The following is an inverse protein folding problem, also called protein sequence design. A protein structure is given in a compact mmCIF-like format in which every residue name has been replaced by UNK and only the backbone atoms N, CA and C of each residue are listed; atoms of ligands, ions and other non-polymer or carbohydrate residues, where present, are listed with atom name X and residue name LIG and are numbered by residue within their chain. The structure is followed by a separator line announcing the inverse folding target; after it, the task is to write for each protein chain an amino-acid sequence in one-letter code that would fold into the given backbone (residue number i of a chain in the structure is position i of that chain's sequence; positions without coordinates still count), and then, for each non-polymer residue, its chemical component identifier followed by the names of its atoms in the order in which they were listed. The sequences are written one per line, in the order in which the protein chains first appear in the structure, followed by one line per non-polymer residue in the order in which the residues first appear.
data_IF_395681208611
#
_entry.id   IF_395681208611
#
_cell.length_a   1.000
_cell.length_b   1.000
_cell.length_c   1.000
_cell.angle_alpha   90.00
_cell.angle_beta   90.00
_cell.angle_gamma   90.00
#
_symmetry.space_group_name_H-M   'P 1'
#
loop_
_entity.id
_entity.type
_entity.pdbx_description
1 polymer ?
#
# COMPACT_ATOMS: atom_id res chain seq x y z
N UNK A 1 10.13 -31.39 11.78
CA UNK A 1 9.47 -30.97 10.56
C UNK A 1 9.86 -29.35 10.44
N UNK A 2 10.48 -28.51 9.57
CA UNK A 2 10.42 -27.45 9.11
C UNK A 2 8.78 -27.33 9.12
N UNK A 3 7.95 -26.74 10.11
CA UNK A 3 6.70 -25.96 9.41
C UNK A 3 7.25 -24.80 8.17
N UNK A 4 6.99 -25.15 6.84
CA UNK A 4 6.62 -24.20 6.06
C UNK A 4 5.82 -23.33 6.20
N UNK A 5 6.43 -22.32 6.38
CA UNK A 5 5.64 -21.14 6.49
C UNK A 5 4.49 -21.07 5.53
N UNK A 6 3.77 -20.73 5.51
CA UNK A 6 2.44 -20.45 4.14
C UNK A 6 2.67 -19.18 3.69
N UNK A 7 2.03 -19.31 2.59
CA UNK A 7 2.13 -18.16 1.82
C UNK A 7 1.24 -16.40 2.03
N UNK A 8 1.80 -15.12 2.32
CA UNK A 8 1.23 -13.82 2.86
C UNK A 8 1.41 -12.96 1.56
N UNK A 9 0.03 -12.67 1.14
CA UNK A 9 -0.29 -12.37 -0.10
C UNK A 9 -0.36 -10.75 0.49
N UNK A 10 -0.27 -10.62 1.73
CA UNK A 10 -0.56 -8.74 2.03
C UNK A 10 0.79 -8.00 2.23
N UNK A 11 2.08 -9.83 2.88
CA UNK A 11 2.89 -9.07 3.30
C UNK A 11 3.89 -7.45 3.00
N UNK A 12 4.34 -8.12 1.55
CA UNK A 12 5.03 -6.93 1.07
C UNK A 12 4.12 -5.66 0.53
N UNK A 13 3.02 -5.50 -0.26
CA UNK A 13 2.22 -4.52 -0.35
C UNK A 13 1.71 -3.53 0.90
N UNK A 14 1.31 -4.36 2.06
CA UNK A 14 0.67 -3.65 3.34
C UNK A 14 1.91 -2.95 3.86
N UNK A 15 3.09 -3.04 3.85
CA UNK A 15 4.16 -2.49 4.58
C UNK A 15 4.91 -1.44 3.67
N UNK A 16 4.34 -1.45 2.55
CA UNK A 16 4.61 -0.34 1.32
C UNK A 16 3.77 0.40 2.08
N UNK A 17 2.53 0.51 1.73
CA UNK A 17 1.41 1.21 1.62
C UNK A 17 1.38 1.88 3.17
N UNK A 18 1.74 1.11 4.07
CA UNK A 18 2.24 1.69 5.61
C UNK A 18 3.51 2.96 5.83
N UNK A 19 4.77 2.54 5.47
CA UNK A 19 5.76 3.10 4.98
C UNK A 19 4.86 4.64 3.99
N UNK A 20 3.96 4.70 3.11
CA UNK A 20 3.73 5.66 2.17
C UNK A 20 2.86 6.83 2.95
N UNK A 21 2.01 5.82 4.07
CA UNK A 21 1.38 6.98 5.11
C UNK A 21 2.40 7.48 6.07
N UNK A 22 3.14 6.58 6.48
CA UNK A 22 4.18 7.29 7.35
C UNK A 22 5.25 8.32 6.95
N UNK A 23 5.35 8.58 5.64
CA UNK A 23 5.95 9.31 5.31
C UNK A 23 5.69 10.55 4.83
N UNK A 24 4.03 10.21 4.32
CA UNK A 24 3.20 11.55 3.37
C UNK A 24 2.88 12.40 5.21
N UNK A 25 2.38 11.43 6.46
CA UNK A 25 2.21 12.41 7.80
C UNK A 25 3.05 13.42 8.38
N UNK A 26 4.81 12.50 7.78
CA UNK A 26 5.72 13.06 8.59
C UNK A 26 6.34 15.01 7.95
N UNK A 27 5.41 14.73 6.25
CA UNK A 27 5.71 15.46 5.05
C UNK A 27 4.62 17.14 6.01
N UNK A 28 2.96 16.08 5.36
CA UNK A 28 1.99 16.74 6.28
C UNK A 28 2.39 17.49 7.32
N UNK A 29 2.85 17.09 8.66
CA UNK A 29 2.58 17.82 9.78
C UNK A 29 3.99 19.36 9.37
N UNK A 30 4.60 18.80 8.88
CA UNK A 30 6.18 20.08 8.70
C UNK A 30 5.60 20.77 7.53
N UNK A 31 4.28 21.07 6.94
CA UNK A 31 3.99 21.37 5.93
C UNK A 31 3.54 23.19 6.21
N UNK A 32 4.03 23.90 5.61
CA UNK A 32 3.19 25.22 5.95
C UNK A 32 2.29 25.32 4.25
N UNK A 33 1.13 25.14 4.83
CA UNK A 33 0.08 25.52 3.53
C UNK A 33 -0.65 26.75 2.89
N UNK A 34 0.12 27.50 3.40
CA UNK A 34 0.32 29.23 2.44
C UNK A 34 1.51 29.36 1.61
N UNK A 35 2.50 28.34 1.92
CA UNK A 35 3.52 28.16 0.96
C UNK A 35 3.35 27.20 -0.47
N UNK A 36 4.01 27.89 -1.41
CA UNK A 36 3.71 27.07 -2.98
C UNK A 36 4.47 25.42 -2.88
N UNK A 37 5.25 25.45 -1.73
CA UNK A 37 5.95 24.17 -1.59
C UNK A 37 4.83 23.06 -0.96
N UNK A 38 3.81 23.65 -0.75
CA UNK A 38 1.93 22.22 -0.23
C UNK A 38 1.96 21.73 -1.64
N UNK A 39 1.99 22.57 -2.48
CA UNK A 39 1.30 21.78 -3.83
C UNK A 39 1.91 20.72 -4.13
N UNK A 40 3.39 20.12 -4.21
CA UNK A 40 4.23 18.94 -3.89
C UNK A 40 3.84 18.40 -2.94
N UNK A 41 3.40 18.33 -1.74
CA UNK A 41 2.77 17.29 -0.83
C UNK A 41 1.62 16.94 -1.31
N UNK A 42 0.33 18.10 -1.21
CA UNK A 42 -0.57 18.17 -1.90
C UNK A 42 -0.58 16.91 -3.08
N UNK A 43 0.15 16.66 -3.87
CA UNK A 43 0.27 16.05 -5.12
C UNK A 43 0.62 14.57 -4.37
N UNK A 44 1.76 14.58 -3.99
CA UNK A 44 1.98 13.11 -2.99
C UNK A 44 0.79 12.56 -2.06
N UNK A 45 0.18 13.09 -1.55
CA UNK A 45 -1.06 12.68 -0.64
C UNK A 45 -2.25 12.29 -1.70
N UNK A 46 -2.18 13.27 -2.68
CA UNK A 46 -3.61 12.62 -4.15
C UNK A 46 -3.00 11.08 -4.48
N UNK A 47 -1.60 10.84 -4.85
CA UNK A 47 -1.20 9.63 -5.35
C UNK A 47 -1.45 8.50 -4.54
N UNK A 48 -1.43 8.96 -2.76
CA UNK A 48 -1.17 7.67 -1.97
C UNK A 48 -2.49 6.89 -1.66
N UNK A 49 -3.61 8.41 -2.11
CA UNK A 49 -5.12 8.63 -1.85
C UNK A 49 -5.41 7.55 -3.31
N UNK A 50 -4.97 7.68 -4.31
CA UNK A 50 -4.95 6.77 -5.73
C UNK A 50 -4.55 5.08 -5.29
N UNK A 51 -3.30 5.04 -4.42
CA UNK A 51 -2.78 3.66 -4.11
C UNK A 51 -3.80 3.33 -3.54
N UNK A 52 -4.22 3.49 -2.38
CA UNK A 52 -5.31 3.23 -1.50
C UNK A 52 -6.78 2.80 -1.81
N UNK A 53 -7.31 3.59 -2.48
CA UNK A 53 -8.36 2.98 -3.18
C UNK A 53 -8.13 1.87 -4.27
N UNK A 54 -7.14 1.82 -4.94
CA UNK A 54 -7.15 0.59 -6.07
C UNK A 54 -6.86 -0.89 -5.21
N UNK A 55 -5.74 -0.36 -4.35
CA UNK A 55 -5.27 -1.58 -3.29
C UNK A 55 -6.69 -2.30 -2.76
N UNK A 56 -7.60 -1.51 -2.51
CA UNK A 56 -8.96 -2.09 -1.77
C UNK A 56 -10.18 -2.72 -2.97
N UNK A 57 -10.02 -1.75 -3.65
CA UNK A 57 -10.47 -2.91 -5.07
C UNK A 57 -10.42 -3.91 -5.68
N UNK A 58 -8.56 -3.85 -5.48
CA UNK A 58 -8.03 -5.31 -6.37
C UNK A 58 -8.19 -6.08 -4.81
N UNK A 59 -8.59 -5.97 -3.71
CA UNK A 59 -8.82 -7.08 -2.34
C UNK A 59 -10.29 -7.64 -2.53
N UNK A 60 -11.29 -6.82 -2.88
CA UNK A 60 -12.53 -7.17 -3.17
C UNK A 60 -12.93 -7.89 -4.36
N UNK A 61 -11.94 -7.69 -5.69
CA UNK A 61 -12.45 -8.18 -6.72
C UNK A 61 -11.18 -9.32 -7.07
N UNK A 62 -10.19 -9.38 -6.18
CA UNK A 62 -9.52 -10.77 -6.31
C UNK A 62 -9.29 -11.45 -5.28
N UNK A 63 -9.67 -11.04 -4.11
CA UNK A 63 -9.05 -11.89 -2.71
C UNK A 63 -10.20 -12.25 -2.23
N UNK A 64 -11.40 -11.06 -1.81
CA UNK A 64 -12.85 -11.60 -1.25
C UNK A 64 -13.76 -12.38 -2.04
N UNK A 65 -13.92 -11.82 -3.26
CA UNK A 65 -14.42 -12.33 -4.23
C UNK A 65 -14.23 -13.97 -3.76
N UNK A 66 -13.09 -15.04 -3.67
CA UNK A 66 -12.89 -16.20 -3.72
C UNK A 66 -13.31 -16.88 -2.52
N UNK A 67 -13.76 -15.59 -1.31
CA UNK A 67 -13.47 -16.35 0.19
C UNK A 67 -14.85 -16.12 0.57
N UNK A 68 -15.83 -15.35 0.11
CA UNK A 68 -17.19 -14.75 0.27
C UNK A 68 -18.09 -16.26 0.79
N UNK A 69 -17.72 -17.04 -0.20
CA UNK A 69 -18.98 -18.46 0.10
C UNK A 69 -18.16 -19.03 1.64
N UNK A 70 -17.14 -18.95 1.85
CA UNK A 70 -16.43 -19.86 2.55
C UNK A 70 -16.93 -19.19 4.12
N UNK A 71 -16.28 -17.72 4.07
CA UNK A 71 -16.32 -16.89 5.24
C UNK A 71 -17.53 -15.45 4.85
N UNK A 72 -18.45 -15.50 4.85
CA UNK A 72 -19.39 -14.30 4.33
C UNK A 72 -19.66 -13.29 5.58
N UNK A 73 -19.85 -13.89 6.88
CA UNK A 73 -19.41 -12.39 7.75
C UNK A 73 -18.19 -11.79 7.65
N UNK A 74 -17.38 -12.38 7.52
CA UNK A 74 -15.46 -11.84 7.36
C UNK A 74 -15.62 -10.69 6.35
N UNK A 75 -16.04 -11.22 5.01
CA UNK A 75 -15.93 -10.95 3.53
C UNK A 75 -16.61 -8.99 4.11
N UNK A 76 -18.15 -9.62 4.25
CA UNK A 76 -18.89 -8.37 4.77
C UNK A 76 -18.65 -7.30 5.61
N UNK A 77 -17.81 -8.07 7.12
CA UNK A 77 -16.84 -6.80 7.25
C UNK A 77 -15.99 -6.07 7.06
N UNK A 78 -15.48 -6.38 6.41
CA UNK A 78 -14.01 -6.11 5.00
C UNK A 78 -14.59 -5.44 3.99
N UNK A 79 -15.74 -5.56 3.29
CA UNK A 79 -16.28 -4.89 2.50
C UNK A 79 -16.84 -3.76 2.78
N UNK A 80 -17.66 -3.42 3.84
CA UNK A 80 -17.97 -2.30 5.42
C UNK A 80 -16.56 -1.72 5.38
N UNK A 81 -15.48 -2.14 5.71
CA UNK A 81 -14.43 -1.36 5.94
C UNK A 81 -13.71 -0.98 4.52
N UNK A 82 -13.65 -1.40 3.50
CA UNK A 82 -13.45 -0.36 2.49
C UNK A 82 -14.52 0.73 2.27
N UNK A 83 -15.59 0.01 2.34
CA UNK A 83 -16.47 1.42 2.29
C UNK A 83 -16.10 2.48 2.96
N UNK A 84 -15.67 2.62 4.22
CA UNK A 84 -15.41 3.49 5.26
C UNK A 84 -14.03 4.11 5.21
N UNK A 85 -13.04 3.15 4.03
CA UNK A 85 -11.78 3.60 3.86
C UNK A 85 -12.20 5.05 2.70
N UNK A 86 -12.82 4.36 1.69
CA UNK A 86 -13.53 5.04 0.54
C UNK A 86 -13.87 6.56 0.81
N UNK A 87 -14.83 6.45 2.05
CA UNK A 87 -15.28 7.90 2.81
C UNK A 87 -14.05 8.98 3.41
N UNK A 88 -13.53 8.03 4.00
CA UNK A 88 -12.19 9.26 4.42
C UNK A 88 -11.15 9.71 3.67
N UNK A 89 -11.33 8.42 2.34
CA UNK A 89 -10.36 9.46 0.82
C UNK A 89 -10.96 9.89 0.39
N UNK A 90 -12.03 10.29 0.58
CA UNK A 90 -13.32 11.26 -0.03
C UNK A 90 -13.20 12.34 0.72
N UNK A 91 -13.58 12.50 1.76
CA UNK A 91 -13.50 13.44 2.99
C UNK A 91 -11.63 14.49 2.65
N UNK A 92 -10.83 13.64 2.48
CA UNK A 92 -9.34 14.30 2.37
C UNK A 92 -9.54 14.69 0.38
N UNK A 93 -10.04 14.51 -0.06
CA UNK A 93 -10.03 14.95 -1.69
C UNK A 93 -11.00 16.22 -1.28
N UNK A 94 -12.28 16.32 -0.75
CA UNK A 94 -13.11 17.23 -0.79
C UNK A 94 -11.91 18.55 0.37
N UNK A 95 -11.73 18.29 1.11
CA UNK A 95 -10.13 19.23 2.21
C UNK A 95 -9.23 19.54 1.37
N UNK A 96 -8.79 18.76 0.19
CA UNK A 96 -7.96 19.17 -0.73
C UNK A 96 -8.36 20.44 -1.51
N UNK A 97 -9.11 19.69 -2.15
CA UNK A 97 -10.26 20.96 -2.99
C UNK A 97 -10.36 21.92 -2.66
N UNK A 98 -10.98 22.22 -1.24
CA UNK A 98 -11.28 23.65 -0.23
C UNK A 98 -9.49 24.29 -0.35
N UNK A 99 -8.62 23.55 0.28
CA UNK A 99 -7.39 24.08 0.06
C UNK A 99 -6.85 24.74 -1.01
N UNK A 100 -7.30 24.35 -2.10
CA UNK A 100 -7.13 24.29 -3.96
C UNK A 100 -8.04 25.88 -3.55
N UNK A 101 -8.99 25.36 -3.45
CA UNK A 101 -9.72 26.96 -3.57
C UNK A 101 -9.87 28.22 -2.45
N UNK A 102 -9.37 28.59 -2.27
CA UNK A 102 -8.79 29.12 -0.48
C UNK A 102 -8.72 30.36 -1.12
N UNK A 103 -9.31 32.05 -0.94
CA UNK A 103 -9.14 32.59 -1.27
C UNK A 103 -8.02 33.60 -0.70
N UNK A 104 -8.17 33.29 0.71
CA UNK A 104 -7.54 33.91 1.99
C UNK A 104 -6.28 32.88 2.37
N UNK A 105 -5.42 34.07 3.38
CA UNK A 105 -4.13 32.75 3.92
C UNK A 105 -5.21 31.93 5.26
N UNK A 106 -5.65 32.63 5.70
CA UNK A 106 -6.65 32.02 7.02
C UNK A 106 -7.26 30.67 6.23
N UNK A 107 -8.19 31.13 5.36
CA UNK A 107 -9.02 29.71 4.37
C UNK A 107 -7.60 28.38 4.06
N UNK A 108 -6.67 28.54 4.45
CA UNK A 108 -5.39 27.93 3.74
C UNK A 108 -5.29 27.36 4.76
N UNK A 109 -4.82 28.18 5.97
CA UNK A 109 -4.58 27.19 7.03
C UNK A 109 -5.58 26.64 7.64
N UNK A 110 -6.82 26.76 7.28
CA UNK A 110 -7.61 26.38 8.09
C UNK A 110 -7.71 24.93 7.45
N UNK A 111 -7.93 25.18 5.96
CA UNK A 111 -7.73 23.84 5.15
C UNK A 111 -6.60 22.77 5.36
N UNK A 112 -5.53 23.51 5.42
CA UNK A 112 -4.71 22.24 5.76
C UNK A 112 -4.14 21.75 7.27
N UNK A 113 -5.14 22.51 7.81
CA UNK A 113 -5.40 21.76 9.47
C UNK A 113 -6.09 20.73 9.39
N UNK A 114 -7.59 20.97 8.61
CA UNK A 114 -8.62 19.82 8.26
C UNK A 114 -7.82 18.25 7.56
N UNK A 115 -7.10 18.46 6.59
CA UNK A 115 -5.84 17.92 5.75
C UNK A 115 -5.74 17.02 6.80
N UNK A 116 -4.75 17.93 7.70
CA UNK A 116 -4.01 16.89 9.08
C UNK A 116 -4.69 15.96 9.82
N UNK A 117 -5.84 16.52 10.02
CA UNK A 117 -6.70 16.23 11.09
C UNK A 117 -7.36 14.62 10.28
N UNK A 118 -7.61 15.03 9.48
CA UNK A 118 -8.72 13.76 8.32
C UNK A 118 -7.18 12.78 8.13
N UNK A 119 -6.30 13.12 7.55
CA UNK A 119 -5.25 12.38 7.61
C UNK A 119 -4.31 11.47 8.91
N UNK A 120 -4.89 12.32 9.62
CA UNK A 120 -4.71 10.89 11.12
C UNK A 120 -5.81 9.85 11.24
N UNK A 121 -6.69 10.38 10.78
CA UNK A 121 -8.11 9.71 10.56
C UNK A 121 -8.38 8.14 9.52
N UNK A 122 -7.56 8.85 8.68
CA UNK A 122 -6.90 7.94 7.82
C UNK A 122 -6.32 6.99 8.19
N UNK A 123 -5.25 7.15 8.01
CA UNK A 123 -3.79 6.16 8.85
C UNK A 123 -4.41 5.35 9.67
N UNK A 124 -5.22 6.13 10.98
CA UNK A 124 -5.11 5.02 12.53
C UNK A 124 -6.43 4.00 11.49
N UNK A 125 -7.75 4.34 11.08
CA UNK A 125 -8.71 3.34 9.96
C UNK A 125 -7.72 2.50 9.27
N UNK A 126 -6.30 2.74 8.77
CA UNK A 126 -6.25 1.92 7.58
C UNK A 126 -5.05 0.80 8.60
N UNK A 127 -4.50 1.94 8.99
CA UNK A 127 -3.49 0.56 10.25
C UNK A 127 -4.12 -0.64 10.85
N UNK A 128 -5.25 -0.15 11.48
CA UNK A 128 -6.11 -1.08 12.16
C UNK A 128 -7.39 -1.84 10.92
N UNK A 129 -7.31 -1.45 9.83
CA UNK A 129 -7.91 -2.46 8.85
C UNK A 129 -6.76 -3.64 8.33
N UNK A 130 -5.59 -3.07 7.55
CA UNK A 130 -4.71 -3.97 7.30
C UNK A 130 -4.18 -4.97 8.68
N UNK A 131 -4.40 -4.85 9.48
CA UNK A 131 -4.26 -5.95 10.63
C UNK A 131 -5.47 -6.48 11.30
N UNK A 132 -6.86 -6.49 11.06
CA UNK A 132 -7.31 -7.49 10.32
C UNK A 132 -7.56 -8.25 9.08
N UNK A 133 -7.00 -8.14 8.11
CA UNK A 133 -6.47 -8.30 6.84
C UNK A 133 -5.93 -9.62 7.15
N UNK A 134 -4.46 -9.09 8.06
CA UNK A 134 -3.20 -9.84 8.03
C UNK A 134 -3.91 -10.58 9.57
N UNK A 135 -4.52 -10.72 10.36
CA UNK A 135 -4.48 -11.66 11.03
C UNK A 135 -5.78 -12.21 11.27
N UNK A 136 -6.52 -12.43 10.15
CA UNK A 136 -8.17 -13.05 10.00
C UNK A 136 -8.47 -13.59 8.71
N UNK A 137 -8.22 -12.28 7.93
CA UNK A 137 -8.57 -12.86 6.24
C UNK A 137 -7.14 -13.83 5.93
N UNK A 138 -5.94 -13.31 5.95
CA UNK A 138 -5.37 -14.36 5.92
C UNK A 138 -4.97 -15.80 6.55
N UNK A 139 -5.66 -15.52 7.75
CA UNK A 139 -5.67 -17.38 8.53
C UNK A 139 -6.75 -17.71 7.14
N UNK A 140 -8.02 -17.17 7.45
CA UNK A 140 -8.82 -17.40 6.41
C UNK A 140 -9.00 -18.20 4.96
N UNK A 141 -8.22 -17.46 4.36
CA UNK A 141 -7.32 -18.20 3.09
C UNK A 141 -6.65 -19.12 3.07
N UNK A 142 -5.70 -19.64 4.16
CA UNK A 142 -4.71 -20.62 4.05
C UNK A 142 -5.77 -21.77 4.90
N UNK A 143 -6.95 -21.31 5.78
CA UNK A 143 -7.93 -22.61 5.57
C UNK A 143 -8.42 -23.04 5.00
N UNK A 144 -8.59 -22.45 3.82
CA UNK A 144 -9.80 -22.84 2.68
C UNK A 144 -9.08 -22.84 1.43
N UNK A 145 -7.75 -22.81 0.90
CA UNK A 145 -7.09 -22.05 0.17
C UNK A 145 -5.42 -22.97 -0.12
N UNK A 146 -4.90 -23.63 -1.08
CA UNK A 146 -3.32 -23.70 -0.69
C UNK A 146 -2.78 -22.32 -0.84
N UNK A 147 -1.65 -22.64 -0.74
CA UNK A 147 -0.68 -21.61 -1.53
C UNK A 147 -0.99 -21.25 -3.24
N UNK A 148 -0.73 -22.35 -3.51
CA UNK A 148 -0.81 -21.92 -5.06
C UNK A 148 -2.27 -21.28 -5.73
N UNK A 149 -3.38 -21.60 -4.83
CA UNK A 149 -4.22 -20.64 -5.11
C UNK A 149 -3.99 -19.33 -4.80
N UNK A 150 -3.22 -18.89 -3.55
CA UNK A 150 -3.60 -17.62 -3.24
C UNK A 150 -2.29 -16.99 -4.14
N UNK A 151 -1.03 -17.74 -4.62
CA UNK A 151 -0.32 -17.20 -5.67
C UNK A 151 -1.55 -16.26 -6.92
N UNK A 152 -2.26 -17.46 -7.39
CA UNK A 152 -3.04 -17.25 -8.66
C UNK A 152 -3.41 -15.68 -8.40
N UNK A 153 -4.02 -15.93 -7.47
CA UNK A 153 -5.04 -14.51 -6.93
C UNK A 153 -3.90 -13.41 -7.07
N UNK A 154 -2.90 -13.51 -6.53
CA UNK A 154 -1.95 -12.24 -6.40
C UNK A 154 -1.46 -12.18 -7.92
N UNK A 155 -1.19 -13.10 -8.79
CA UNK A 155 -0.94 -13.10 -9.74
C UNK A 155 -1.85 -12.22 -10.88
N UNK A 156 -3.41 -12.70 -10.66
CA UNK A 156 -4.58 -12.03 -11.37
C UNK A 156 -4.79 -10.45 -10.91
N UNK A 157 -4.10 -10.09 -9.53
CA UNK A 157 -4.17 -8.59 -9.34
C UNK A 157 -2.98 -8.19 -10.00
N UNK A 158 -1.67 -8.51 -10.04
CA UNK A 158 -0.56 -8.50 -10.50
C UNK A 158 -0.71 -7.67 -11.99
N UNK A 159 -1.73 -8.55 -12.77
CA UNK A 159 -1.96 -8.84 -14.25
C UNK A 159 -2.94 -7.35 -13.99
N UNK A 160 -3.73 -6.62 -13.46
CA UNK A 160 -4.71 -6.16 -13.21
C UNK A 160 -4.06 -4.32 -13.53
N UNK A 161 -2.99 -4.94 -12.48
CA UNK A 161 -2.27 -3.43 -12.28
C UNK A 161 -1.78 -2.56 -13.39
N UNK A 162 -2.12 -1.10 -13.90
CA UNK A 162 -1.09 -0.44 -14.53
C UNK A 162 0.58 -0.48 -14.72
N UNK A 163 1.55 -1.03 -15.59
CA UNK A 163 2.74 -1.23 -15.01
C UNK A 163 3.63 -0.46 -14.64
N UNK A 164 3.24 1.53 -14.63
CA UNK A 164 3.98 2.30 -13.96
C UNK A 164 3.55 2.38 -12.64
N UNK A 165 2.25 1.95 -11.97
CA UNK A 165 1.54 2.18 -10.80
C UNK A 165 2.00 0.71 -10.31
N UNK A 166 2.40 -0.33 -10.46
CA UNK A 166 3.09 -1.54 -10.29
C UNK A 166 4.96 -1.06 -9.55
N UNK A 167 5.20 -0.41 -10.43
CA UNK A 167 6.92 -0.21 -10.36
C UNK A 167 6.88 0.64 -9.67
N UNK A 168 5.83 1.73 -8.70
CA UNK A 168 5.44 2.48 -7.87
C UNK A 168 5.84 2.16 -6.61
N UNK A 169 4.76 1.38 -6.61
CA UNK A 169 4.76 0.50 -5.39
C UNK A 169 5.79 -0.53 -5.47
N UNK A 170 5.77 -1.28 -6.42
CA UNK A 170 7.59 -2.07 -5.94
C UNK A 170 8.30 -0.99 -5.79
N UNK A 171 8.70 0.35 -6.08
CA UNK A 171 9.79 0.66 -5.59
C UNK A 171 9.76 1.05 -3.79
N UNK A 172 8.46 1.28 -3.29
CA UNK A 172 7.91 1.33 -1.97
C UNK A 172 7.74 0.08 -1.32
N UNK A 173 7.93 -1.36 -2.04
CA UNK A 173 7.77 -2.62 -1.42
C UNK A 173 9.57 -2.76 -0.66
N UNK A 174 9.98 -2.36 -2.33
CA UNK A 174 11.86 -2.12 -2.00
C UNK A 174 12.22 -1.52 -0.57
N UNK A 175 11.69 -0.23 -0.36
CA UNK A 175 11.83 0.22 1.08
C UNK A 175 11.49 -0.30 2.09
N UNK A 176 10.30 -0.71 2.39
CA UNK A 176 9.58 -0.52 3.43
C UNK A 176 10.20 -2.34 3.94
N UNK A 177 9.94 -3.44 3.34
CA UNK A 177 10.05 -5.20 3.47
C UNK A 177 11.46 -5.29 4.02
N UNK A 178 11.78 -6.30 4.86
CA UNK A 178 12.88 -6.36 5.46
C UNK A 178 14.27 -7.40 4.67
N UNK A 179 15.16 -7.42 4.76
CA UNK A 179 15.97 -8.21 4.16
C UNK A 179 15.86 -9.87 3.93
N UNK A 180 14.86 -10.16 4.20
CA UNK A 180 15.05 -11.59 4.11
C UNK A 180 13.64 -11.77 3.12
N UNK A 181 12.71 -10.97 3.31
CA UNK A 181 11.87 -10.68 2.71
C UNK A 181 12.12 -9.74 0.75
N UNK A 182 13.44 -9.25 1.33
CA UNK A 182 13.45 -8.58 -0.55
C UNK A 182 14.61 -9.59 -0.73
N UNK A 183 15.02 -10.39 -0.56
CA UNK A 183 15.85 -11.44 -1.15
C UNK A 183 14.57 -12.45 -1.73
N UNK A 184 13.75 -13.16 -0.25
CA UNK A 184 12.86 -13.81 -0.94
C UNK A 184 11.81 -13.42 -2.07
N UNK A 185 11.46 -12.18 -2.41
CA UNK A 185 10.86 -11.45 -3.27
C UNK A 185 11.53 -11.22 -4.76
N UNK A 186 13.22 -11.16 -4.41
CA UNK A 186 14.08 -11.34 -5.89
C UNK A 186 14.22 -12.09 -6.33
N UNK A 187 14.34 -13.21 -5.53
CA UNK A 187 13.95 -15.01 -5.94
C UNK A 187 12.88 -15.01 -6.83
N UNK A 188 11.58 -14.50 -6.32
CA UNK A 188 10.61 -15.08 -7.55
C UNK A 188 10.36 -14.27 -8.42
N UNK A 189 11.42 -12.81 -8.47
CA UNK A 189 10.91 -12.20 -9.01
C UNK A 189 12.11 -12.43 -10.81
N UNK A 190 12.76 -13.34 -10.01
CA UNK A 190 14.49 -14.06 -10.82
C UNK A 190 13.92 -15.04 -11.80
N UNK A 191 12.74 -16.07 -11.08
CA UNK A 191 12.59 -17.22 -11.62
C UNK A 191 11.05 -17.05 -12.35
N UNK A 192 10.45 -16.03 -12.12
CA UNK A 192 8.85 -15.47 -13.16
C UNK A 192 9.00 -14.69 -14.02
N UNK A 193 10.06 -13.41 -14.09
CA UNK A 193 10.31 -12.25 -15.15
C UNK A 193 11.60 -12.95 -15.72
N UNK A 194 11.51 -12.42 -17.26
CA UNK A 194 13.43 -12.13 -18.26
C UNK A 194 13.68 -11.09 -17.37
N UNK A 195 15.27 -11.61 -17.66
CA UNK A 195 16.66 -11.32 -17.00
C UNK A 195 16.54 -9.65 -17.22
N UNK A 196 16.14 -8.92 -18.06
CA UNK A 196 16.00 -7.60 -17.96
C UNK A 196 15.16 -6.86 -17.00
N UNK A 197 14.40 -7.84 -16.60
CA UNK A 197 12.91 -7.15 -16.05
C UNK A 197 13.65 -7.27 -14.85
N UNK A 198 14.89 -8.34 -14.35
CA UNK A 198 15.51 -8.64 -12.92
C UNK A 198 16.19 -7.88 -12.95
N UNK A 199 16.91 -7.01 -13.80
CA UNK A 199 17.84 -5.80 -13.76
C UNK A 199 17.17 -5.03 -13.23
N UNK A 200 16.62 -4.48 -13.89
CA UNK A 200 15.56 -3.26 -13.28
C UNK A 200 15.18 -3.09 -12.04
N UNK A 201 14.55 -4.32 -11.40
CA UNK A 201 14.51 -4.54 -9.57
C UNK A 201 16.01 -4.35 -8.95
N UNK A 202 16.70 -5.40 -9.17
CA UNK A 202 18.04 -5.11 -8.75
C UNK A 202 18.67 -3.37 -8.63
N UNK A 203 18.87 -3.00 -9.76
CA UNK A 203 19.11 -1.49 -9.96
C UNK A 203 18.07 -0.41 -8.54
N UNK A 204 16.39 -1.21 -9.19
CA UNK A 204 16.01 -0.19 -7.50
C UNK A 204 16.17 -0.78 -6.34
N UNK A 205 16.87 -2.02 -5.76
CA UNK A 205 16.98 -2.53 -4.51
C UNK A 205 18.57 -0.83 -4.65
N UNK A 206 19.49 -1.30 -5.54
CA UNK A 206 20.68 -0.10 -5.35
C UNK A 206 19.94 1.39 -4.98
N UNK A 207 19.16 1.91 -5.58
CA UNK A 207 18.56 3.40 -5.68
C UNK A 207 17.84 3.57 -4.38
N UNK A 208 16.65 2.38 -4.02
CA UNK A 208 16.21 2.77 -2.94
C UNK A 208 16.40 2.29 -1.41
N UNK A 209 17.52 1.79 -1.44
CA UNK A 209 18.16 0.89 0.00
C UNK A 209 19.31 2.25 0.76
N UNK A 210 19.90 1.84 1.71
CA UNK A 210 20.86 2.65 2.78
C UNK A 210 22.14 1.55 1.91
N UNK A 211 22.90 2.56 1.64
CA UNK A 211 24.15 1.69 0.96
C UNK A 211 24.80 0.50 1.57
N UNK A 212 24.75 0.81 3.27
CA UNK A 212 25.13 -0.79 4.03
C UNK A 212 24.10 -1.94 4.05
N UNK A 213 22.84 -1.76 3.93
CA UNK A 213 21.83 -2.39 3.76
C UNK A 213 21.53 -3.05 2.37
N UNK A 214 21.88 -2.48 1.05
CA UNK A 214 22.25 -3.13 0.00
C UNK A 214 23.31 -4.35 -0.25
N UNK A 215 24.68 -3.40 0.53
CA UNK A 215 25.71 -4.46 0.23
C UNK A 215 25.54 -5.97 1.21
N UNK A 216 24.85 -5.91 2.40
CA UNK A 216 24.59 -7.24 2.98
C UNK A 216 23.40 -8.20 2.24
N UNK A 217 22.55 -7.57 1.34
CA UNK A 217 22.00 -8.41 -0.07
C UNK A 217 23.04 -9.11 -1.13
N UNK A 218 22.92 -10.07 -0.43
CA UNK A 218 24.37 -10.68 -1.80
C UNK A 218 23.12 -11.27 -2.42
N UNK A 219 22.79 -10.58 -3.47
CA UNK A 219 22.31 -11.19 -4.78
C UNK A 219 22.87 -11.80 -5.42
N UNK A 220 22.38 -13.22 -5.53
CA UNK A 220 23.16 -14.41 -6.57
C UNK A 220 22.67 -14.30 -7.80
#
# INVERSE_FOLDING_TARGET
MRTVKRYNVFNNIHKALRSMLFDLQSKIQQTDFTELKADKVIAEMERVLYFYDEHADHEDRFILAHIVHQEPQLTEELEKDHVIDHNLSADLRQFISNWRQAKSVEEKELSGKQIFYALNEFIAFNLYHMNKEENQLLLALWKHFSDKEILRMEQQIMASIDPQVLMEESRWMMRSINNAEILEWMDGIKVSAPAPVYEVFLQMAADELPQVRFRELKFN
#
